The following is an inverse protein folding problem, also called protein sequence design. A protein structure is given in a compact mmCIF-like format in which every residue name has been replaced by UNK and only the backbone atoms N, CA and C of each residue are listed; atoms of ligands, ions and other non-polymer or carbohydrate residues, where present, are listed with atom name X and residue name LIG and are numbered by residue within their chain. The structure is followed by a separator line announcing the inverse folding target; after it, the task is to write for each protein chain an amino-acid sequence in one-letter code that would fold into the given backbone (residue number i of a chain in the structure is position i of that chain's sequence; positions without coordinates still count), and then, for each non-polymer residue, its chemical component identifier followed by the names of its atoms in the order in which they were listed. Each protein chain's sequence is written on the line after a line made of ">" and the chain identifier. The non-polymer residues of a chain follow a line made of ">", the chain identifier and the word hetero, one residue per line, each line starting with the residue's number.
data_IF_393333409231
#
_entry.id   IF_393333409231
#
_cell.length_a   1.000
_cell.length_b   1.000
_cell.length_c   1.000
_cell.angle_alpha   90.00
_cell.angle_beta   90.00
_cell.angle_gamma   90.00
#
_symmetry.space_group_name_H-M   'P 1'
#
loop_
_entity.id
_entity.type
_entity.pdbx_description
1 polymer ?
#
# COMPACT_ATOMS: atom_id res chain seq x y z
N UNK A 1 28.06 -11.23 23.71
CA UNK A 1 26.89 -10.48 23.20
C UNK A 1 26.95 -10.67 21.42
N UNK A 2 27.69 -11.01 21.38
CA UNK A 2 27.45 -11.90 19.88
C UNK A 2 26.63 -12.74 19.13
N UNK A 3 26.16 -13.77 19.98
CA UNK A 3 25.68 -15.41 19.47
C UNK A 3 24.10 -14.45 19.85
N UNK A 4 23.45 -14.08 20.36
CA UNK A 4 22.46 -13.34 20.53
C UNK A 4 21.94 -13.02 19.16
N UNK A 5 22.52 -12.51 18.15
CA UNK A 5 22.54 -11.83 16.87
C UNK A 5 22.21 -12.94 16.23
N UNK A 6 22.80 -13.46 16.13
CA UNK A 6 22.76 -15.01 14.59
C UNK A 6 21.36 -15.58 15.36
N UNK A 7 21.14 -15.75 16.55
CA UNK A 7 19.55 -16.63 16.29
C UNK A 7 18.18 -16.07 16.36
N UNK A 8 18.45 -14.33 15.77
CA UNK A 8 17.26 -13.50 15.33
C UNK A 8 16.78 -13.58 14.03
N UNK A 9 18.06 -13.70 12.80
CA UNK A 9 18.65 -13.62 11.96
C UNK A 9 17.56 -14.36 10.91
N UNK A 10 17.40 -16.09 11.52
CA UNK A 10 16.42 -16.76 10.65
C UNK A 10 15.08 -16.01 10.95
N UNK A 11 14.76 -15.81 11.84
CA UNK A 11 13.08 -15.34 12.02
C UNK A 11 12.81 -13.77 11.29
N UNK A 12 13.89 -13.50 11.00
CA UNK A 12 13.27 -12.27 9.84
C UNK A 12 13.19 -12.66 8.48
N UNK A 13 14.17 -13.58 7.96
CA UNK A 13 14.12 -14.38 6.98
C UNK A 13 12.50 -15.48 6.55
N UNK A 14 12.17 -15.66 7.44
CA UNK A 14 10.73 -16.39 7.24
C UNK A 14 9.76 -15.83 7.16
N UNK A 15 9.59 -13.89 7.49
CA UNK A 15 8.31 -13.15 7.20
C UNK A 15 8.19 -12.89 5.37
N UNK A 16 8.57 -13.35 4.58
CA UNK A 16 8.66 -12.76 3.17
C UNK A 16 7.22 -13.70 2.78
N UNK A 17 6.95 -15.18 3.55
CA UNK A 17 6.07 -16.24 2.93
C UNK A 17 4.44 -15.40 3.08
N UNK A 18 4.26 -14.91 4.19
CA UNK A 18 3.11 -14.80 4.56
C UNK A 18 1.88 -13.66 3.72
N UNK A 19 2.99 -13.05 2.41
CA UNK A 19 2.26 -12.53 1.31
C UNK A 19 2.86 -13.07 0.14
N UNK A 20 3.27 -14.22 -0.50
CA UNK A 20 3.31 -14.60 -1.34
C UNK A 20 2.23 -15.51 -1.55
N UNK A 21 0.94 -15.05 -2.31
CA UNK A 21 -0.23 -15.55 -2.51
C UNK A 21 -0.13 -16.06 -3.87
N UNK A 22 0.05 -17.79 -3.87
CA UNK A 22 0.01 -18.11 -5.37
C UNK A 22 -1.21 -17.94 -6.35
N UNK A 23 -1.12 -17.42 -7.26
CA UNK A 23 -1.82 -17.14 -8.28
C UNK A 23 -1.88 -18.24 -9.14
N UNK A 24 -3.48 -18.46 -9.11
CA UNK A 24 -4.40 -19.47 -9.55
C UNK A 24 -3.75 -19.31 -11.68
N UNK A 25 -3.82 -20.29 -12.29
CA UNK A 25 -3.84 -20.04 -13.92
C UNK A 25 -4.86 -18.66 -14.14
N UNK A 26 -6.19 -18.95 -13.97
CA UNK A 26 -7.21 -18.16 -14.15
C UNK A 26 -6.57 -16.74 -13.79
N UNK A 27 -6.49 -16.48 -12.61
CA UNK A 27 -5.54 -14.97 -12.07
C UNK A 27 -4.24 -14.40 -13.00
N UNK A 28 -3.93 -15.38 -13.46
CA UNK A 28 -2.45 -14.86 -14.16
C UNK A 28 -3.00 -14.39 -15.49
N UNK A 29 -4.02 -15.24 -16.05
CA UNK A 29 -4.57 -14.80 -16.90
C UNK A 29 -5.16 -13.73 -17.30
N UNK A 30 -6.26 -13.52 -16.33
CA UNK A 30 -6.83 -12.34 -16.04
C UNK A 30 -6.09 -10.55 -15.92
N UNK A 31 -5.12 -11.10 -15.60
CA UNK A 31 -3.97 -10.04 -15.16
C UNK A 31 -2.82 -9.76 -16.52
N UNK A 32 -3.15 -10.93 -17.18
CA UNK A 32 -2.53 -10.47 -18.29
C UNK A 32 -3.39 -10.17 -19.60
N UNK A 33 -4.52 -10.10 -19.35
CA UNK A 33 -5.99 -9.19 -19.89
C UNK A 33 -5.83 -7.81 -19.86
N UNK A 34 -5.27 -6.99 -21.11
CA UNK A 34 -5.26 -5.81 -21.02
C UNK A 34 -5.92 -4.77 -20.29
N UNK A 35 -7.54 -5.23 -20.85
CA UNK A 35 -8.69 -4.22 -20.22
C UNK A 35 -8.91 -4.78 -18.79
N UNK A 36 -8.80 -5.41 -17.91
CA UNK A 36 -8.62 -6.05 -16.47
C UNK A 36 -7.53 -5.00 -16.19
N UNK A 37 -6.25 -5.61 -16.86
CA UNK A 37 -5.51 -4.32 -16.02
C UNK A 37 -5.40 -3.13 -16.30
N UNK A 38 -5.45 -2.55 -17.04
CA UNK A 38 -6.21 -0.77 -17.32
C UNK A 38 -7.34 -0.54 -16.51
N UNK A 39 -8.30 -1.46 -16.13
CA UNK A 39 -9.35 -0.99 -15.01
C UNK A 39 -8.74 -1.27 -13.68
N UNK A 40 -7.88 -1.99 -13.58
CA UNK A 40 -7.22 -1.99 -12.63
C UNK A 40 -6.27 -1.11 -11.90
N UNK A 41 -5.48 -0.64 -12.37
CA UNK A 41 -4.82 0.90 -12.36
C UNK A 41 -5.06 2.25 -12.08
N UNK A 42 -6.92 2.23 -13.10
CA UNK A 42 -8.31 3.50 -13.06
C UNK A 42 -8.80 3.07 -11.52
N UNK A 43 -8.89 1.73 -11.35
CA UNK A 43 -9.10 1.67 -9.71
C UNK A 43 -8.57 2.17 -8.30
N UNK A 44 -7.46 1.66 -8.86
CA UNK A 44 -6.45 1.75 -7.90
C UNK A 44 -5.95 3.99 -7.80
N UNK A 45 -5.82 4.59 -9.12
CA UNK A 45 -6.13 5.62 -9.35
C UNK A 45 -7.08 6.35 -8.34
N UNK A 46 -8.60 6.29 -8.75
CA UNK A 46 -9.39 6.75 -8.45
C UNK A 46 -9.30 6.58 -6.79
N UNK A 47 -8.98 5.36 -6.10
CA UNK A 47 -8.69 4.67 -4.59
C UNK A 47 -7.97 5.86 -3.86
N UNK A 48 -6.86 5.99 -5.09
CA UNK A 48 -5.84 7.11 -4.08
C UNK A 48 -6.72 8.52 -4.11
N UNK A 49 -7.31 8.98 -4.98
CA UNK A 49 -7.47 10.41 -4.88
C UNK A 49 -8.53 10.62 -3.79
N UNK A 50 -9.15 8.91 -3.37
CA UNK A 50 -10.56 9.24 -3.06
C UNK A 50 -9.64 9.50 -1.16
N UNK A 51 -8.76 8.59 -1.14
CA UNK A 51 -8.05 8.64 0.07
C UNK A 51 -7.50 9.99 0.85
N UNK A 52 -6.82 10.76 -0.49
CA UNK A 52 -6.27 12.16 -0.59
C UNK A 52 -7.31 12.89 -0.08
N UNK A 53 -8.55 12.98 -0.95
CA UNK A 53 -9.76 13.30 -0.41
C UNK A 53 -10.04 13.49 1.07
N UNK A 54 -10.37 12.24 1.40
CA UNK A 54 -10.53 11.78 2.88
C UNK A 54 -9.89 12.66 3.66
N UNK A 55 -8.84 12.49 3.55
CA UNK A 55 -7.31 12.78 4.40
C UNK A 55 -7.66 14.08 4.84
N UNK A 56 -7.65 15.15 3.46
CA UNK A 56 -7.23 16.79 3.57
C UNK A 56 -8.70 17.05 4.04
N UNK A 57 -10.21 16.37 3.78
CA UNK A 57 -11.12 16.76 4.22
C UNK A 57 -11.08 16.39 6.22
N UNK A 58 -10.68 15.58 6.81
CA UNK A 58 -9.96 15.17 7.70
C UNK A 58 -9.26 16.58 8.41
N UNK A 59 -8.16 16.75 7.66
CA UNK A 59 -7.34 17.83 8.26
C UNK A 59 -7.72 19.00 7.80
N UNK A 60 -8.82 19.63 7.21
CA UNK A 60 -9.29 20.89 7.60
C UNK A 60 -10.11 21.20 8.28
N UNK A 61 -11.09 19.80 8.85
CA UNK A 61 -12.24 19.65 9.92
C UNK A 61 -11.41 19.53 11.24
N UNK A 62 -10.14 19.11 11.38
CA UNK A 62 -9.46 18.82 12.27
C UNK A 62 -9.68 20.20 13.29
N UNK A 63 -9.98 19.71 14.72
CA UNK A 63 -9.88 20.99 15.61
C UNK A 63 -8.30 21.03 16.01
N UNK A 64 -7.08 20.13 16.13
CA UNK A 64 -5.89 20.42 16.33
C UNK A 64 -5.13 20.56 14.85
N UNK A 65 -5.62 20.72 14.25
CA UNK A 65 -4.81 20.71 12.93
C UNK A 65 -4.74 22.19 12.21
N UNK A 66 -4.30 22.92 11.31
CA UNK A 66 -4.40 24.01 10.99
C UNK A 66 -3.61 24.52 9.57
N UNK A 67 -3.76 24.56 8.87
CA UNK A 67 -2.68 24.51 7.76
C UNK A 67 -1.90 25.98 7.86
N UNK A 68 -1.15 26.43 7.84
CA UNK A 68 -0.36 27.45 8.05
C UNK A 68 -0.09 28.10 6.64
N UNK A 69 -0.71 29.34 5.95
CA UNK A 69 0.22 29.47 4.58
C UNK A 69 1.88 29.99 4.76
N UNK A 70 2.07 28.92 4.47
CA UNK A 70 3.56 30.11 4.08
C UNK A 70 3.30 30.57 2.96
N UNK A 71 3.73 31.75 2.89
CA UNK A 71 3.81 32.96 1.80
C UNK A 71 4.82 32.40 1.00
N UNK A 72 4.71 32.79 -0.60
CA UNK A 72 5.14 32.62 -1.27
C UNK A 72 6.60 34.17 -1.52
#
# INVERSE_FOLDING_TARGET
>A
MKKALFLLLPSLLFCEKIYDTQLSKENRAAMENKKIKCRWVCDKKIYTEQKISEAVSFYKNSKYYKFEKKGF
#
